data_IF_436147652162
#
_entry.id   IF_436147652162
#
_cell.length_a   1.000
_cell.length_b   1.000
_cell.length_c   1.000
_cell.angle_alpha   90.00
_cell.angle_beta   90.00
_cell.angle_gamma   90.00
#
_symmetry.space_group_name_H-M   'P 1'
#
loop_
_entity.id
_entity.type
_entity.pdbx_description
1 polymer ?
#
# COMPACT_ATOMS: atom_id res chain seq x y z
N UNK A 1 10.56 -28.84 -8.38
CA UNK A 1 9.21 -29.32 -7.70
C UNK A 1 7.67 -28.44 -7.81
N UNK A 2 6.88 -29.39 -7.89
CA UNK A 2 5.94 -28.98 -8.60
C UNK A 2 4.40 -28.78 -7.23
N UNK A 3 4.32 -27.24 -7.20
CA UNK A 3 3.42 -26.78 -6.02
C UNK A 3 2.01 -26.95 -6.66
N UNK A 4 1.89 -28.40 -5.83
CA UNK A 4 -0.25 -28.61 -6.19
C UNK A 4 -1.46 -27.52 -5.60
N UNK A 5 -1.91 -26.81 -6.50
CA UNK A 5 -3.55 -26.16 -6.05
C UNK A 5 -4.18 -27.06 -5.54
N UNK A 6 -4.65 -26.50 -4.40
CA UNK A 6 -6.19 -26.86 -3.79
C UNK A 6 -6.83 -26.04 -3.54
N UNK A 7 -8.03 -26.05 -4.71
CA UNK A 7 -9.25 -25.06 -4.62
C UNK A 7 -10.47 -26.29 -3.85
N UNK A 8 -10.88 -25.94 -3.13
CA UNK A 8 -12.16 -26.33 -2.95
C UNK A 8 -13.08 -25.71 -2.19
N UNK A 9 -14.46 -25.32 -2.85
CA UNK A 9 -15.31 -24.58 -2.39
C UNK A 9 -16.59 -25.34 -1.29
N UNK A 10 -16.90 -24.81 -0.48
CA UNK A 10 -17.90 -25.24 0.34
C UNK A 10 -18.86 -24.01 0.63
N UNK A 11 -19.64 -23.96 -0.11
CA UNK A 11 -21.26 -22.92 0.27
C UNK A 11 -22.16 -24.07 1.57
N UNK A 12 -22.21 -23.17 1.79
CA UNK A 12 -23.29 -23.73 3.62
C UNK A 12 -24.73 -22.39 3.82
N UNK A 13 -25.74 -22.37 3.20
CA UNK A 13 -26.75 -21.49 3.94
C UNK A 13 -27.11 -21.93 4.87
N UNK A 14 -27.60 -21.23 6.19
CA UNK A 14 -28.42 -20.89 6.35
C UNK A 14 -29.36 -19.40 7.34
N UNK A 15 -30.77 -19.86 7.11
CA UNK A 15 -31.21 -18.60 7.54
C UNK A 15 -31.39 -17.90 9.13
N UNK A 16 -31.62 -16.92 9.71
CA UNK A 16 -33.07 -16.57 9.98
C UNK A 16 -32.69 -15.05 11.41
N UNK A 17 -33.92 -14.58 11.18
CA UNK A 17 -34.38 -12.82 11.70
C UNK A 17 -33.34 -11.93 12.19
N UNK A 18 -34.26 -10.87 11.64
CA UNK A 18 -35.61 -10.25 11.60
C UNK A 18 -35.76 -9.02 12.56
N UNK A 19 -35.97 -8.01 11.47
CA UNK A 19 -36.18 -6.46 12.30
C UNK A 19 -36.76 -5.51 11.36
N UNK A 20 -37.72 -5.08 11.43
CA UNK A 20 -39.17 -4.93 11.01
C UNK A 20 -39.05 -3.11 11.13
N UNK A 21 -38.81 -2.33 9.87
CA UNK A 21 -39.50 -1.36 10.08
C UNK A 21 -40.30 -0.68 8.71
N UNK A 22 -41.52 -0.54 9.25
CA UNK A 22 -42.66 -0.35 8.25
C UNK A 22 -42.45 1.70 8.54
N UNK A 23 -42.30 2.17 7.25
CA UNK A 23 -42.74 3.77 7.03
C UNK A 23 -43.24 4.11 5.80
N UNK A 24 -44.35 3.36 5.47
CA UNK A 24 -45.21 4.46 4.89
C UNK A 24 -44.93 5.83 4.61
N UNK A 25 -44.97 6.36 3.15
CA UNK A 25 -45.34 7.45 2.77
C UNK A 25 -44.93 7.53 1.29
N UNK A 26 -46.27 7.61 0.53
CA UNK A 26 -45.79 7.70 -1.23
C UNK A 26 -45.59 9.33 -1.40
N UNK A 27 -44.69 9.48 -2.32
CA UNK A 27 -44.62 10.60 -2.75
C UNK A 27 -44.71 10.59 -4.71
N UNK A 28 -44.86 11.91 -5.04
CA UNK A 28 -45.79 11.93 -6.34
C UNK A 28 -44.99 11.44 -7.50
N UNK A 29 -45.70 10.54 -8.32
CA UNK A 29 -45.23 10.40 -10.04
C UNK A 29 -45.02 12.11 -10.39
N UNK A 30 -43.88 12.42 -11.06
CA UNK A 30 -43.17 13.34 -11.59
C UNK A 30 -41.93 13.03 -12.58
N UNK A 31 -42.13 13.24 -13.53
CA UNK A 31 -41.42 12.90 -14.43
C UNK A 31 -40.21 13.97 -14.46
N UNK A 32 -39.01 13.44 -13.98
CA UNK A 32 -37.83 14.80 -14.14
C UNK A 32 -36.32 13.39 -14.93
N UNK A 33 -35.56 13.93 -15.22
CA UNK A 33 -34.67 12.91 -16.08
C UNK A 33 -33.37 12.23 -15.16
N UNK A 34 -32.82 11.10 -15.42
CA UNK A 34 -31.97 10.38 -14.88
C UNK A 34 -30.49 11.63 -15.12
N UNK A 35 -30.78 11.77 -13.46
CA UNK A 35 -29.16 12.10 -13.17
C UNK A 35 -28.88 10.85 -12.57
N UNK A 36 -28.08 10.20 -13.31
CA UNK A 36 -26.89 9.21 -12.47
C UNK A 36 -26.31 9.87 -11.19
N UNK A 37 -26.77 9.75 -10.24
CA UNK A 37 -26.15 9.98 -8.75
C UNK A 37 -25.21 8.83 -8.75
N UNK A 38 -24.04 9.42 -9.29
CA UNK A 38 -22.46 8.54 -9.35
C UNK A 38 -22.30 8.80 -7.72
N UNK A 39 -22.65 8.13 -7.16
CA UNK A 39 -22.22 7.45 -5.52
C UNK A 39 -21.08 7.90 -5.14
N UNK A 40 -20.78 8.98 -5.14
CA UNK A 40 -19.45 8.87 -4.95
C UNK A 40 -18.46 8.54 -3.82
N UNK A 41 -18.30 7.35 -4.02
CA UNK A 41 -17.63 6.44 -2.83
C UNK A 41 -16.22 7.11 -2.38
N UNK A 42 -17.18 8.10 -1.24
CA UNK A 42 -16.33 8.77 0.15
C UNK A 42 -15.21 7.76 0.20
N UNK A 43 -13.74 8.23 -0.10
CA UNK A 43 -12.56 7.84 0.51
C UNK A 43 -12.62 7.57 1.78
N UNK A 44 -12.65 6.45 2.36
CA UNK A 44 -12.41 6.27 3.82
C UNK A 44 -11.77 7.51 4.44
N UNK A 45 -11.56 8.09 5.31
CA UNK A 45 -10.35 8.51 6.16
C UNK A 45 -10.09 8.15 7.01
N UNK A 46 -8.16 8.01 7.06
CA UNK A 46 -7.75 7.09 8.04
C UNK A 46 -8.09 8.11 9.31
N UNK A 47 -7.98 7.44 9.99
CA UNK A 47 -8.29 7.10 11.88
C UNK A 47 -7.55 8.16 12.63
N UNK A 48 -7.80 8.53 13.55
CA UNK A 48 -6.59 9.34 14.43
C UNK A 48 -5.86 8.09 15.09
N UNK A 49 -4.65 8.25 15.52
CA UNK A 49 -3.81 7.37 15.75
C UNK A 49 -2.78 6.20 14.77
N UNK A 50 -3.47 6.64 13.53
CA UNK A 50 -2.76 6.00 12.37
C UNK A 50 -0.98 6.75 11.73
N UNK A 51 -0.33 5.92 12.07
CA UNK A 51 1.36 6.23 11.25
C UNK A 51 0.93 6.45 9.95
N UNK A 52 1.90 7.54 9.60
CA UNK A 52 1.83 8.11 8.48
C UNK A 52 2.85 8.41 7.88
N UNK A 53 3.91 7.68 6.32
CA UNK A 53 4.39 8.52 5.76
C UNK A 53 3.71 9.75 4.96
N UNK A 54 4.09 11.26 5.05
CA UNK A 54 3.74 11.99 4.02
C UNK A 54 4.72 12.90 3.55
N UNK A 55 4.43 13.80 2.74
CA UNK A 55 4.98 15.26 1.94
C UNK A 55 4.47 16.40 2.24
N UNK A 56 5.36 16.86 3.47
CA UNK A 56 5.42 18.19 3.64
C UNK A 56 4.94 19.14 2.63
N UNK A 57 4.65 20.67 2.79
CA UNK A 57 4.46 21.43 1.80
C UNK A 57 6.07 21.59 1.02
N UNK A 58 6.92 21.39 1.36
CA UNK A 58 8.25 21.58 1.01
C UNK A 58 9.17 20.83 0.54
N UNK A 59 8.24 19.71 -0.32
CA UNK A 59 8.54 18.51 -0.36
C UNK A 59 9.56 17.64 0.25
N UNK A 60 9.26 17.72 1.31
CA UNK A 60 10.06 17.03 2.37
C UNK A 60 9.56 16.16 2.78
N UNK A 61 9.83 14.40 3.21
CA UNK A 61 8.72 13.18 3.62
C UNK A 61 9.31 12.99 4.84
N UNK A 62 7.78 12.87 5.87
CA UNK A 62 7.97 12.80 7.15
C UNK A 62 7.42 11.69 7.42
N UNK A 63 7.82 11.03 8.58
CA UNK A 63 7.06 10.06 9.44
C UNK A 63 6.30 10.82 10.33
N UNK A 64 4.79 10.51 11.10
CA UNK A 64 4.27 10.92 11.88
C UNK A 64 2.98 10.33 12.11
N UNK A 65 2.14 10.64 13.14
CA UNK A 65 1.03 10.21 13.55
C UNK A 65 -0.48 11.09 13.52
N UNK A 66 -1.40 10.48 13.00
CA UNK A 66 -2.66 11.19 12.94
C UNK A 66 -2.95 11.95 14.20
N UNK A 67 -3.51 13.12 14.75
CA UNK A 67 -3.69 13.65 15.95
C UNK A 67 -5.21 14.01 15.44
N UNK A 68 -6.12 14.40 14.41
CA UNK A 68 -6.69 14.90 14.64
C UNK A 68 -7.42 14.81 12.68
N UNK A 69 -8.49 14.58 12.58
CA UNK A 69 -9.42 14.45 11.28
C UNK A 69 -10.48 15.08 10.90
N UNK A 70 -9.78 16.43 10.00
CA UNK A 70 -11.13 17.16 9.55
C UNK A 70 -11.87 17.15 7.73
N UNK A 71 -13.21 16.28 8.40
CA UNK A 71 -14.01 16.52 6.82
C UNK A 71 -14.07 17.83 6.59
N UNK A 72 -14.05 17.68 5.00
CA UNK A 72 -14.59 18.84 3.99
C UNK A 72 -16.05 18.54 3.84
N UNK A 73 -16.89 19.27 3.29
CA UNK A 73 -18.24 19.55 2.39
C UNK A 73 -17.75 18.90 1.39
N UNK A 74 -16.70 19.26 1.01
CA UNK A 74 -16.71 18.60 -0.05
C UNK A 74 -16.34 16.65 -0.60
N UNK A 75 -16.33 16.28 0.62
CA UNK A 75 -16.02 14.96 0.70
C UNK A 75 -14.47 14.31 1.19
N UNK A 76 -13.32 15.31 1.27
CA UNK A 76 -11.85 15.44 1.27
C UNK A 76 -11.79 15.37 3.02
N UNK A 77 -10.80 14.91 2.93
CA UNK A 77 -10.10 14.79 4.31
C UNK A 77 -8.74 15.89 5.00
N UNK A 78 -8.39 16.23 5.76
CA UNK A 78 -7.50 17.02 6.23
C UNK A 78 -7.12 16.52 7.47
N UNK A 79 -5.43 16.25 7.77
CA UNK A 79 -5.07 15.53 9.04
C UNK A 79 -4.43 16.42 9.66
N UNK A 80 -4.76 16.63 10.83
CA UNK A 80 -3.41 16.87 11.98
C UNK A 80 -2.56 15.98 12.02
N UNK A 81 -0.88 16.39 11.88
CA UNK A 81 0.10 15.35 12.19
C UNK A 81 0.93 15.59 13.10
N UNK A 82 1.20 14.66 14.51
CA UNK A 82 2.53 15.42 15.01
C UNK A 82 3.75 14.01 14.13
N UNK A 83 4.51 15.17 13.78
CA UNK A 83 5.75 14.23 13.11
C UNK A 83 7.11 13.38 14.15
N UNK A 84 7.64 12.55 13.75
CA UNK A 84 8.56 11.97 15.09
C UNK A 84 9.36 12.71 15.34
N UNK A 85 9.67 13.89 14.92
CA UNK A 85 10.71 15.53 15.48
C UNK A 85 9.73 15.85 16.47
N UNK A 86 8.47 15.83 16.68
CA UNK A 86 7.51 16.45 17.19
C UNK A 86 6.91 17.83 16.73
N UNK A 87 7.29 17.98 15.48
CA UNK A 87 6.61 19.19 14.37
C UNK A 87 4.78 18.64 14.27
N UNK A 88 3.92 20.24 14.12
CA UNK A 88 2.62 19.82 13.67
C UNK A 88 2.63 20.39 12.44
N UNK A 89 1.91 19.23 11.79
CA UNK A 89 1.18 19.28 10.19
C UNK A 89 0.15 19.60 10.05
N UNK A 90 -0.10 20.09 9.07
CA UNK A 90 -1.70 20.33 8.63
C UNK A 90 -1.67 19.65 6.72
N UNK A 91 -2.04 18.73 6.66
CA UNK A 91 -1.89 18.31 5.15
C UNK A 91 -3.10 17.38 4.67
N UNK A 92 -3.28 17.74 3.57
CA UNK A 92 -4.46 17.01 2.60
C UNK A 92 -4.28 15.94 2.32
N UNK A 93 -5.38 14.88 2.33
CA UNK A 93 -5.34 13.56 2.26
C UNK A 93 -4.29 13.19 0.50
N UNK A 94 -4.54 13.43 -0.12
CA UNK A 94 -3.44 13.21 -1.35
C UNK A 94 -1.97 13.29 -0.88
N UNK A 95 -1.19 13.77 -0.14
CA UNK A 95 -0.22 14.26 0.61
C UNK A 95 0.52 13.31 1.64
N UNK A 96 -0.61 12.30 1.78
CA UNK A 96 -0.02 10.90 2.53
C UNK A 96 0.15 10.29 1.33
N UNK A 97 1.52 9.16 1.79
CA UNK A 97 2.20 8.47 0.75
C UNK A 97 1.99 6.81 1.44
N UNK A 98 1.85 6.70 2.46
CA UNK A 98 1.64 5.15 3.13
C UNK A 98 0.96 5.53 4.44
N UNK A 99 0.19 4.85 4.64
CA UNK A 99 -0.47 4.75 6.11
C UNK A 99 -0.61 3.28 6.44
N UNK A 100 -0.25 3.19 8.15
CA UNK A 100 0.21 1.92 8.55
C UNK A 100 -1.22 2.65 9.69
N UNK A 101 -2.17 1.52 9.61
CA UNK A 101 -3.29 1.79 11.05
C UNK A 101 -2.74 0.67 11.64
N UNK A 102 -2.85 1.55 13.33
CA UNK A 102 -2.30 0.54 14.57
C UNK A 102 -3.36 0.26 15.04
N UNK A 103 -2.80 -1.57 15.22
CA UNK A 103 -4.34 -1.97 15.81
C UNK A 103 -4.36 -2.09 17.17
N UNK A 104 -5.42 -2.02 18.05
CA UNK A 104 -5.24 -2.47 18.97
C UNK A 104 -4.35 -2.94 20.46
N UNK A 105 -4.30 -4.26 19.27
CA UNK A 105 -3.30 -4.94 20.53
C UNK A 105 -1.45 -4.29 20.31
N UNK A 106 -1.24 -3.55 19.57
CA UNK A 106 0.12 -2.92 19.08
C UNK A 106 0.11 -1.70 19.71
N UNK A 107 -1.01 -1.28 20.55
CA UNK A 107 -0.98 -0.05 21.52
C UNK A 107 0.06 0.04 22.34
N UNK A 108 0.81 -0.45 23.06
CA UNK A 108 2.01 -0.78 24.09
C UNK A 108 3.22 -0.56 23.44
N UNK A 109 3.04 -1.41 22.05
CA UNK A 109 4.45 -1.06 20.86
C UNK A 109 4.38 0.27 20.26
N UNK A 110 3.64 0.88 20.21
CA UNK A 110 3.47 1.87 19.33
C UNK A 110 4.91 3.14 19.29
N UNK A 111 5.40 3.36 20.47
CA UNK A 111 6.49 4.14 20.17
C UNK A 111 7.62 3.52 19.79
N UNK A 112 7.61 2.28 20.02
CA UNK A 112 8.63 1.57 19.25
C UNK A 112 8.48 1.39 17.38
N UNK A 113 7.24 0.88 17.40
CA UNK A 113 6.96 1.23 16.10
C UNK A 113 7.03 2.05 15.35
N UNK A 114 7.33 3.03 16.24
CA UNK A 114 7.14 4.85 15.45
C UNK A 114 8.40 5.20 15.07
N UNK A 115 9.20 4.47 16.35
CA UNK A 115 10.74 4.57 16.08
C UNK A 115 11.37 4.24 15.19
N UNK A 116 10.68 2.53 15.21
CA UNK A 116 11.33 1.68 13.75
C UNK A 116 10.69 2.15 12.34
N UNK A 117 9.86 2.70 12.18
CA UNK A 117 8.84 3.49 11.03
C UNK A 117 10.19 4.69 10.92
N UNK A 118 10.31 5.91 11.55
CA UNK A 118 11.08 6.46 11.56
C UNK A 118 12.61 6.17 10.59
N UNK A 119 13.40 4.94 11.43
CA UNK A 119 14.63 4.53 10.92
C UNK A 119 14.08 4.00 9.32
N UNK A 120 13.00 3.53 9.63
CA UNK A 120 12.99 2.74 7.94
C UNK A 120 12.86 3.59 7.10
N UNK A 121 12.22 4.84 7.37
CA UNK A 121 11.73 5.81 6.28
C UNK A 121 13.61 6.64 5.63
N UNK A 122 14.38 6.43 6.49
CA UNK A 122 16.40 6.87 6.30
C UNK A 122 17.16 5.39 5.87
N UNK A 123 16.36 4.68 6.05
CA UNK A 123 17.40 3.23 5.57
C UNK A 123 17.61 3.37 3.77
N UNK A 124 18.64 2.64 3.40
CA UNK A 124 18.81 2.59 2.27
C UNK A 124 18.71 1.46 0.97
N UNK A 125 18.16 1.13 0.04
CA UNK A 125 17.33 0.18 -0.71
C UNK A 125 18.20 -1.36 -0.48
N UNK A 126 19.43 -1.08 -0.16
CA UNK A 126 20.61 -2.30 0.36
C UNK A 126 20.38 -2.77 1.42
N UNK A 127 20.03 -1.93 2.57
CA UNK A 127 19.67 -2.66 3.90
C UNK A 127 18.57 -2.94 3.67
N UNK A 128 17.40 -2.70 3.12
CA UNK A 128 16.14 -2.80 3.18
C UNK A 128 16.02 -4.41 2.84
N UNK A 129 16.62 -4.84 1.32
CA UNK A 129 16.73 -6.37 1.40
C UNK A 129 17.41 -7.02 1.87
N UNK A 130 18.54 -6.82 2.77
CA UNK A 130 19.28 -7.76 4.06
C UNK A 130 18.25 -7.81 4.96
N UNK A 131 17.83 -7.03 5.48
CA UNK A 131 16.13 -6.63 6.67
C UNK A 131 15.24 -7.79 6.40
N UNK A 132 14.66 -7.58 4.88
CA UNK A 132 13.50 -8.23 4.82
C UNK A 132 14.40 -9.59 4.07
N UNK A 133 15.33 -9.76 4.04
CA UNK A 133 16.01 -11.36 3.50
C UNK A 133 16.25 -11.25 2.00
N UNK A 134 15.60 -10.22 1.25
CA UNK A 134 15.39 -10.64 0.12
C UNK A 134 16.86 -10.67 -0.77
N UNK A 135 16.57 -11.04 -2.17
CA UNK A 135 17.60 -10.85 -2.90
C UNK A 135 16.78 -10.13 -4.25
N UNK A 136 17.84 -9.99 -5.17
CA UNK A 136 17.38 -9.22 -5.82
C UNK A 136 16.31 -10.75 -7.10
N UNK A 137 17.19 -11.67 -7.05
CA UNK A 137 17.06 -13.15 -7.57
C UNK A 137 15.13 -13.24 -6.85
N UNK A 138 15.46 -12.99 -5.61
CA UNK A 138 13.61 -13.09 -5.34
C UNK A 138 12.96 -12.06 -5.27
N UNK A 139 13.19 -11.04 -5.59
CA UNK A 139 12.48 -9.95 -6.67
C UNK A 139 12.18 -10.41 -8.06
N UNK A 140 12.90 -11.33 -8.45
CA UNK A 140 12.64 -11.77 -10.05
C UNK A 140 11.65 -12.49 -10.11
N UNK A 141 11.98 -13.77 -9.18
CA UNK A 141 10.92 -14.82 -8.69
C UNK A 141 9.84 -14.17 -8.47
N UNK A 142 9.97 -13.26 -7.67
CA UNK A 142 8.40 -12.36 -7.31
C UNK A 142 7.44 -12.12 -8.19
N UNK A 143 8.25 -11.93 -9.67
CA UNK A 143 7.81 -10.95 -10.60
C UNK A 143 7.56 -11.98 -11.59
N UNK A 144 8.36 -13.18 -11.67
CA UNK A 144 7.57 -14.14 -12.69
C UNK A 144 5.93 -14.81 -11.84
N UNK A 145 6.18 -15.32 -10.67
CA UNK A 145 5.18 -15.75 -10.03
C UNK A 145 3.42 -14.77 -10.39
N UNK A 146 4.01 -13.57 -9.79
CA UNK A 146 2.95 -12.42 -10.02
C UNK A 146 2.62 -12.14 -11.91
N UNK A 147 3.29 -12.95 -12.71
CA UNK A 147 3.20 -12.25 -13.78
C UNK A 147 2.26 -13.97 -14.72
N UNK A 148 1.88 -14.99 -13.61
CA UNK A 148 1.82 -15.58 -13.97
C UNK A 148 -0.15 -15.62 -13.32
N UNK A 149 -0.05 -14.74 -12.17
CA UNK A 149 -1.32 -14.90 -11.55
C UNK A 149 -2.13 -13.68 -12.25
N UNK A 150 -3.09 -14.21 -12.15
CA UNK A 150 -4.97 -13.64 -12.84
C UNK A 150 -4.69 -11.86 -12.84
N UNK A 151 -4.62 -11.10 -12.06
CA UNK A 151 -4.24 -10.19 -11.54
C UNK A 151 -3.04 -9.07 -12.09
N UNK A 152 -1.96 -10.07 -12.46
CA UNK A 152 -0.88 -9.37 -12.57
C UNK A 152 -0.28 -8.47 -11.22
N UNK A 153 -1.13 -8.43 -10.10
CA UNK A 153 -0.50 -7.42 -8.85
C UNK A 153 -0.21 -8.03 -7.60
N UNK A 154 0.51 -7.00 -7.12
CA UNK A 154 1.34 -7.41 -5.82
C UNK A 154 1.26 -6.20 -4.63
N UNK A 155 0.99 -6.68 -3.93
CA UNK A 155 0.94 -5.66 -2.58
C UNK A 155 2.38 -6.07 -1.56
N UNK A 156 2.68 -5.06 -0.85
CA UNK A 156 3.75 -5.27 -0.34
C UNK A 156 3.28 -6.04 0.69
N UNK A 157 2.26 -6.49 1.36
CA UNK A 157 2.02 -7.50 2.16
C UNK A 157 2.17 -9.05 1.50
N UNK A 158 1.47 -8.69 0.07
CA UNK A 158 1.70 -10.27 -0.35
C UNK A 158 3.01 -10.48 -0.73
N UNK A 159 4.28 -9.93 -1.19
CA UNK A 159 5.40 -10.06 -1.72
C UNK A 159 6.13 -10.73 -0.04
N UNK A 160 5.45 -10.18 1.49
CA UNK A 160 6.32 -10.93 2.00
C UNK A 160 5.43 -12.30 2.29
N UNK A 161 4.68 -12.39 2.19
CA UNK A 161 3.53 -13.83 2.14
C UNK A 161 4.26 -14.93 1.25
N UNK A 162 4.66 -13.78 0.14
CA UNK A 162 5.35 -14.90 -1.24
C UNK A 162 5.99 -15.86 -0.72
N UNK A 163 7.35 -14.70 -0.05
CA UNK A 163 8.75 -14.97 0.06
C UNK A 163 8.84 -15.77 1.00
N UNK A 164 8.10 -15.38 2.63
CA UNK A 164 8.41 -15.68 3.86
C UNK A 164 7.91 -16.46 4.26
N UNK A 165 6.23 -16.84 3.56
CA UNK A 165 5.32 -17.58 4.46
C UNK A 165 5.18 -17.82 5.54
N UNK A 166 4.95 -16.23 6.10
CA UNK A 166 4.39 -15.73 7.32
C UNK A 166 3.51 -14.58 7.06
N UNK A 167 2.62 -14.15 8.01
CA UNK A 167 1.99 -12.75 7.89
C UNK A 167 3.05 -11.18 8.21
N UNK A 168 3.22 -10.46 7.21
CA UNK A 168 3.68 -9.09 7.36
C UNK A 168 2.99 -8.50 8.55
N UNK A 169 4.43 -8.11 9.30
CA UNK A 169 4.37 -7.30 10.32
C UNK A 169 3.70 -5.74 9.43
N UNK A 170 3.65 -4.95 10.58
CA UNK A 170 3.02 -3.30 10.21
C UNK A 170 4.09 -3.31 9.91
N UNK A 171 5.63 -3.29 9.74
CA UNK A 171 6.61 -2.34 9.50
C UNK A 171 7.50 -3.11 8.40
N UNK A 172 7.30 -4.73 8.44
CA UNK A 172 8.34 -5.34 7.22
C UNK A 172 7.30 -5.11 5.90
N UNK A 173 5.50 -4.85 6.50
CA UNK A 173 4.97 -4.46 5.20
C UNK A 173 5.69 -2.70 4.51
N UNK A 174 5.74 -1.73 5.28
CA UNK A 174 6.55 -0.69 5.13
C UNK A 174 7.81 -0.80 4.54
N UNK A 175 8.55 -1.03 4.39
CA UNK A 175 9.93 -1.67 4.46
C UNK A 175 9.84 -2.59 2.85
N UNK A 176 8.67 -4.01 2.90
CA UNK A 176 8.30 -4.22 1.50
C UNK A 176 7.94 -2.68 0.70
N UNK A 177 7.21 -2.16 0.95
CA UNK A 177 6.59 -1.67 0.30
C UNK A 177 7.30 -0.14 0.19
N UNK A 178 8.28 0.41 0.88
CA UNK A 178 9.81 0.72 0.32
C UNK A 178 10.35 0.51 -0.80
N UNK A 179 10.92 -0.84 -0.67
CA UNK A 179 11.66 -1.40 -1.23
C UNK A 179 10.85 -1.54 -2.95
N UNK A 180 9.80 -1.94 -2.80
CA UNK A 180 8.86 -1.92 -4.11
C UNK A 180 9.00 -0.54 -4.81
N UNK A 181 8.78 0.15 -3.78
CA UNK A 181 9.52 2.12 -4.73
C UNK A 181 10.67 2.29 -5.20
N UNK A 182 11.48 1.68 -4.89
CA UNK A 182 12.82 1.35 -5.18
C UNK A 182 13.24 1.27 -6.18
N UNK A 183 15.00 1.36 -6.74
CA UNK A 183 15.35 1.00 -8.28
C UNK A 183 15.29 -0.05 -8.06
N UNK A 184 15.50 -1.65 -7.68
CA UNK A 184 15.21 -2.64 -7.54
C UNK A 184 14.43 -3.29 -8.31
N UNK A 185 13.42 -3.16 -7.69
CA UNK A 185 12.02 -3.25 -7.87
C UNK A 185 11.50 -2.74 -9.19
N UNK A 186 11.62 -1.11 -8.81
CA UNK A 186 11.08 -1.00 -10.11
C UNK A 186 11.84 -1.55 -11.69
N UNK A 187 12.76 -2.58 -11.81
CA UNK A 187 13.03 -2.99 -12.65
C UNK A 187 11.80 -3.72 -12.91
N UNK A 188 11.40 -4.70 -12.58
CA UNK A 188 10.42 -5.62 -12.38
C UNK A 188 8.98 -4.89 -12.38
N UNK A 189 8.62 -4.07 -11.64
CA UNK A 189 7.08 -4.04 -11.42
C UNK A 189 6.80 -2.19 -11.50
N UNK A 190 5.45 -2.06 -11.78
CA UNK A 190 4.86 -0.47 -12.02
C UNK A 190 4.31 -0.09 -11.30
N UNK A 191 4.23 0.89 -10.33
CA UNK A 191 3.44 1.53 -9.29
C UNK A 191 1.82 1.52 -10.03
N UNK A 192 0.73 1.11 -8.72
CA UNK A 192 -0.41 1.55 -9.11
C UNK A 192 -1.07 2.24 -8.33
N UNK A 193 -1.28 3.78 -8.47
CA UNK A 193 -1.87 4.62 -7.88
C UNK A 193 -3.41 4.29 -7.64
N UNK A 194 -3.95 4.94 -6.83
CA UNK A 194 -5.47 5.22 -6.33
C UNK A 194 -5.50 6.24 -5.62
N UNK A 195 -6.22 7.65 -6.46
CA UNK A 195 -6.31 8.59 -5.68
C UNK A 195 -4.84 10.01 -5.03
N UNK A 196 -3.83 9.35 -6.18
CA UNK A 196 -2.39 9.37 -6.03
C UNK A 196 -1.68 9.08 -5.07
N UNK A 197 -1.72 7.67 -4.69
CA UNK A 197 -1.17 7.00 -3.35
C UNK A 197 -1.37 5.32 -3.92
N UNK A 198 0.17 5.36 -4.08
CA UNK A 198 0.74 3.62 -4.25
C UNK A 198 -0.29 2.55 -3.66
N UNK A 199 -0.91 1.45 -4.06
CA UNK A 199 -1.66 0.78 -3.36
C UNK A 199 -1.73 -0.78 -3.88
N UNK A 200 -0.73 -0.75 -5.07
CA UNK A 200 -0.48 -2.10 -5.27
C UNK A 200 0.91 -1.78 -6.54
N UNK A 201 1.62 -2.41 -6.88
CA UNK A 201 2.27 -3.00 -8.15
C UNK A 201 1.99 -3.50 -8.75
N UNK A 202 2.14 -3.78 -10.06
CA UNK A 202 1.45 -4.41 -11.77
C UNK A 202 2.97 -5.17 -11.85
N UNK A 203 2.81 -6.49 -12.15
CA UNK A 203 4.12 -6.88 -12.74
C UNK A 203 4.44 -6.77 -14.21
N UNK A 204 5.46 -5.73 -14.69
CA UNK A 204 5.31 -5.43 -15.81
C UNK A 204 6.08 -7.21 -17.10
N UNK A 205 5.47 -6.69 -18.34
CA UNK A 205 5.63 -7.81 -19.43
C UNK A 205 7.19 -7.82 -19.36
N UNK A 206 7.82 -9.25 -19.69
CA UNK A 206 9.14 -9.76 -19.82
C UNK A 206 9.76 -9.19 -20.88
N UNK A 207 9.66 -8.41 -21.76
CA UNK A 207 10.23 -7.10 -23.11
C UNK A 207 10.36 -5.72 -22.40
N UNK A 208 9.33 -5.30 -21.46
CA UNK A 208 9.78 -3.97 -20.94
C UNK A 208 10.92 -4.15 -19.16
N UNK A 209 10.67 -5.30 -18.80
CA UNK A 209 12.14 -5.47 -17.78
C UNK A 209 13.18 -5.84 -18.51
N UNK A 210 13.24 -6.47 -19.26
CA UNK A 210 14.36 -6.27 -20.44
C UNK A 210 14.99 -4.65 -20.79
N UNK A 211 14.27 -4.02 -21.29
CA UNK A 211 14.54 -2.92 -21.23
C UNK A 211 14.81 -2.12 -20.17
N UNK A 212 13.82 -1.89 -18.90
CA UNK A 212 14.12 -1.43 -17.88
C UNK A 212 15.49 -2.30 -16.85
N UNK A 213 15.73 -3.08 -17.17
CA UNK A 213 17.17 -3.80 -16.96
C UNK A 213 18.28 -3.20 -17.88
N UNK A 214 18.40 -3.16 -18.75
CA UNK A 214 18.99 -2.48 -19.83
C UNK A 214 19.65 -1.09 -19.81
N UNK A 215 18.19 -0.24 -19.12
CA UNK A 215 18.43 1.04 -18.52
C UNK A 215 19.11 1.32 -17.14
N UNK A 216 18.29 0.68 -16.34
CA UNK A 216 18.95 0.18 -14.95
C UNK A 216 20.09 -0.48 -14.87
N UNK A 217 21.15 -0.73 -15.98
CA UNK A 217 22.56 -1.37 -15.57
C UNK A 217 23.68 -0.35 -16.46
N UNK A 218 22.50 0.68 -16.75
CA UNK A 218 23.62 1.64 -17.85
C UNK A 218 23.95 2.70 -16.29
N UNK A 219 23.28 2.82 -15.74
CA UNK A 219 23.67 3.69 -14.46
C UNK A 219 24.98 2.94 -13.87
N UNK A 220 26.33 3.94 -14.05
CA UNK A 220 27.81 3.04 -13.07
C UNK A 220 27.74 2.78 -11.56
N UNK A 221 26.46 3.40 -10.82
CA UNK A 221 25.68 3.23 -9.45
C UNK A 221 25.45 1.79 -9.05
N UNK A 222 24.99 1.49 -10.60
CA UNK A 222 24.43 -0.26 -10.71
C UNK A 222 24.92 -1.20 -10.83
N UNK A 223 26.24 -0.77 -11.69
CA UNK A 223 26.84 -1.68 -12.48
C UNK A 223 27.09 -2.63 -11.88
N UNK A 224 27.77 -2.88 -10.59
CA UNK A 224 28.05 -4.14 -9.75
C UNK A 224 26.79 -4.88 -9.25
N UNK A 225 25.60 -4.39 -9.80
CA UNK A 225 24.29 -5.66 -9.33
C UNK A 225 24.23 -6.24 -10.50
N UNK A 226 23.64 -7.65 -9.24
CA UNK A 226 23.68 -9.18 -9.95
C UNK A 226 22.71 -9.16 -11.28
N UNK A 227 21.81 -7.86 -11.37
CA UNK A 227 21.10 -7.83 -12.49
C UNK A 227 21.53 -7.23 -13.78
N UNK A 228 22.80 -6.95 -13.29
CA UNK A 228 23.97 -6.29 -14.55
C UNK A 228 24.66 -7.75 -15.68
N UNK A 229 24.71 -8.73 -14.96
CA UNK A 229 25.34 -9.65 -15.37
C UNK A 229 25.07 -11.17 -15.68
N UNK A 230 23.68 -10.56 -16.07
CA UNK A 230 22.85 -12.00 -16.52
C UNK A 230 22.63 -11.43 -18.09
#
# INVERSE_FOLDING_TARGET
MKFASFLNLVWVINSSNGFSIQNQNRFCTGLYGSQSSDEVVLQKAFSVGTLVEFTAKNDKVHVGKILNVEHKSSGGARYEIMSHEGEKYNIADKAVNFAMPISPNDEKKLPQIFDDFATALEEPETELLKDLDMSVELLEMAWEETLEDESHELTAKSLIDLVHSHTASAIETYKAWKLLRGNFSHVFFKEIKDHGRVVAFKAKAMKAVEAAKQTFCRNPENAESDLCWV
#
